data_IF_159096901226
#
_entry.id   IF_159096901226
#
_cell.length_a   1.000
_cell.length_b   1.000
_cell.length_c   1.000
_cell.angle_alpha   90.00
_cell.angle_beta   90.00
_cell.angle_gamma   90.00
#
_symmetry.space_group_name_H-M   'P 1'
#
loop_
_entity.id
_entity.type
_entity.pdbx_description
1 polymer ?
#
# COMPACT_ATOMS: atom_id res chain seq x y z
N UNK A 1 -40.64 23.84 -28.04
CA UNK A 1 -40.10 24.49 -27.37
C UNK A 1 -39.86 24.35 -25.55
N UNK A 2 -39.39 23.52 -24.97
CA UNK A 2 -37.88 23.14 -25.15
C UNK A 2 -37.39 23.79 -23.32
N UNK A 3 -36.60 22.84 -22.89
CA UNK A 3 -36.05 22.57 -21.99
C UNK A 3 -36.67 22.29 -20.47
N UNK A 4 -36.81 21.10 -20.01
CA UNK A 4 -35.89 20.00 -19.37
C UNK A 4 -35.26 20.68 -17.69
N UNK A 5 -35.65 19.34 -17.22
CA UNK A 5 -34.86 18.88 -15.18
C UNK A 5 -33.77 19.01 -15.38
N UNK A 6 -33.69 19.26 -13.87
CA UNK A 6 -32.26 18.47 -13.20
C UNK A 6 -32.51 18.89 -11.68
N UNK A 7 -32.17 17.59 -10.58
CA UNK A 7 -32.17 18.18 -8.98
C UNK A 7 -32.63 16.97 -8.17
N UNK A 8 -32.80 15.67 -8.40
CA UNK A 8 -32.98 15.12 -7.39
C UNK A 8 -31.86 14.04 -7.47
N UNK A 9 -30.76 14.27 -6.81
CA UNK A 9 -29.83 13.08 -6.13
C UNK A 9 -29.22 12.77 -4.69
N UNK A 10 -30.10 14.13 -3.61
CA UNK A 10 -29.95 13.62 -2.03
C UNK A 10 -30.03 12.98 -1.44
N UNK A 11 -31.39 11.55 -2.14
CA UNK A 11 -31.75 10.93 -0.65
C UNK A 11 -31.30 9.56 -0.86
N UNK A 12 -30.33 8.77 -1.62
CA UNK A 12 -29.75 7.86 -1.66
C UNK A 12 -28.76 7.46 -1.05
N UNK A 13 -28.14 8.50 -0.62
CA UNK A 13 -27.04 8.50 0.34
C UNK A 13 -26.93 7.73 1.71
N UNK A 14 -27.45 8.20 2.20
CA UNK A 14 -28.30 7.93 3.40
C UNK A 14 -28.79 6.61 3.84
N UNK A 15 -29.14 6.02 2.57
CA UNK A 15 -29.87 4.04 3.05
C UNK A 15 -28.85 3.49 3.25
N UNK A 16 -27.76 3.78 2.58
CA UNK A 16 -26.27 2.88 2.73
C UNK A 16 -25.80 2.45 3.89
N UNK A 17 -25.92 3.71 5.05
CA UNK A 17 -25.38 3.53 6.34
C UNK A 17 -25.73 3.10 7.55
N UNK A 18 -26.53 2.03 7.36
CA UNK A 18 -28.03 1.76 8.32
C UNK A 18 -27.36 0.36 8.25
N UNK A 19 -26.84 -0.87 7.51
CA UNK A 19 -27.00 -2.37 7.52
C UNK A 19 -26.03 -3.06 8.02
N UNK A 20 -25.26 -2.29 8.41
CA UNK A 20 -23.83 -2.79 9.11
C UNK A 20 -23.28 -2.55 10.39
N UNK A 21 -24.12 -3.23 11.60
CA UNK A 21 -23.77 -2.84 12.80
C UNK A 21 -24.71 -3.92 13.51
N UNK A 22 -23.65 -5.22 13.62
CA UNK A 22 -23.79 -6.37 14.67
C UNK A 22 -22.47 -7.06 14.50
N UNK A 23 -22.21 -7.32 15.70
CA UNK A 23 -20.98 -7.69 16.14
C UNK A 23 -20.69 -8.98 16.02
N UNK A 24 -19.22 -9.39 15.02
CA UNK A 24 -18.54 -10.78 14.88
C UNK A 24 -17.78 -11.08 16.33
N UNK A 25 -17.94 -12.04 16.82
CA UNK A 25 -17.81 -12.92 17.96
C UNK A 25 -16.60 -13.60 17.18
N UNK A 26 -15.07 -13.02 17.60
CA UNK A 26 -13.83 -14.02 17.18
C UNK A 26 -14.06 -15.72 17.65
N UNK A 27 -13.69 -16.52 16.89
CA UNK A 27 -13.29 -18.01 17.12
C UNK A 27 -11.84 -17.87 17.01
N UNK A 28 -10.72 -18.43 18.05
CA UNK A 28 -9.87 -18.98 17.77
C UNK A 28 -9.19 -20.07 17.47
N UNK A 29 -8.25 -19.99 15.80
CA UNK A 29 -7.75 -21.39 15.11
C UNK A 29 -6.68 -21.40 16.51
N UNK A 30 -6.45 -22.42 16.69
CA UNK A 30 -5.49 -23.57 17.22
C UNK A 30 -4.64 -23.57 16.20
N UNK A 31 -3.09 -23.71 16.79
CA UNK A 31 -2.07 -24.27 15.73
C UNK A 31 -2.03 -25.36 15.84
N UNK A 32 -1.76 -26.92 15.27
CA UNK A 32 -1.05 -28.07 15.21
C UNK A 32 0.19 -28.16 14.65
N UNK A 33 0.78 -28.54 15.45
CA UNK A 33 2.31 -28.93 15.53
C UNK A 33 2.68 -30.06 14.47
N UNK A 34 3.66 -29.96 13.72
CA UNK A 34 4.34 -31.10 12.93
C UNK A 34 5.00 -31.91 14.05
N UNK A 35 4.91 -33.48 14.22
CA UNK A 35 6.20 -33.99 14.16
C UNK A 35 6.96 -34.95 13.27
N UNK A 36 8.13 -35.03 13.39
CA UNK A 36 8.82 -35.69 12.80
C UNK A 36 9.28 -37.24 13.31
N UNK A 37 9.20 -38.39 12.65
CA UNK A 37 9.52 -39.77 12.87
C UNK A 37 9.81 -40.32 11.76
N UNK A 38 11.21 -41.64 11.96
CA UNK A 38 11.96 -41.84 11.36
C UNK A 38 11.42 -43.15 10.98
N UNK A 39 12.37 -43.81 9.76
CA UNK A 39 12.14 -45.45 9.66
C UNK A 39 11.96 -45.89 8.45
N UNK A 40 12.41 -45.94 7.19
CA UNK A 40 13.09 -47.71 6.95
C UNK A 40 12.81 -48.78 7.29
N UNK A 41 12.30 -49.94 6.42
CA UNK A 41 13.07 -50.39 5.44
C UNK A 41 12.19 -51.41 4.19
N UNK A 42 13.08 -51.80 3.00
CA UNK A 42 12.99 -52.89 2.49
C UNK A 42 12.36 -53.64 1.11
N UNK A 43 13.51 -54.19 0.49
CA UNK A 43 13.13 -54.78 -0.37
C UNK A 43 12.25 -54.84 -2.03
N UNK A 44 12.72 -54.64 -2.69
CA UNK A 44 13.85 -55.52 -3.80
C UNK A 44 13.67 -55.49 -5.07
N UNK A 45 14.32 -55.93 -5.72
CA UNK A 45 15.16 -56.68 -6.76
C UNK A 45 14.44 -56.72 -8.44
N UNK A 46 14.98 -56.12 -9.54
CA UNK A 46 15.69 -56.36 -10.61
C UNK A 46 15.98 -56.54 -11.76
N UNK A 47 17.06 -56.42 -12.04
CA UNK A 47 17.65 -56.89 -13.27
C UNK A 47 17.44 -56.24 -15.04
N UNK A 48 18.48 -55.71 -15.45
CA UNK A 48 18.84 -55.18 -17.03
C UNK A 48 19.01 -56.02 -18.23
N UNK A 49 19.15 -56.52 -19.12
CA UNK A 49 19.08 -55.56 -20.39
C UNK A 49 18.53 -55.85 -21.57
N UNK A 50 18.14 -54.69 -22.89
CA UNK A 50 17.82 -55.33 -24.05
C UNK A 50 17.58 -54.42 -25.00
N UNK A 51 18.50 -53.97 -25.75
CA UNK A 51 18.24 -53.59 -27.24
C UNK A 51 18.23 -51.84 -27.60
N UNK A 52 19.35 -51.72 -29.03
CA UNK A 52 19.34 -51.07 -29.53
C UNK A 52 18.53 -50.78 -30.66
N UNK A 53 17.83 -49.77 -31.54
CA UNK A 53 17.19 -49.48 -32.11
C UNK A 53 16.66 -48.04 -33.00
N UNK A 54 17.47 -47.61 -33.25
CA UNK A 54 17.82 -46.38 -34.47
C UNK A 54 16.46 -45.68 -35.16
N UNK A 55 16.25 -44.72 -34.66
CA UNK A 55 16.14 -43.67 -35.90
C UNK A 55 15.09 -42.21 -35.56
N UNK A 56 15.65 -40.99 -35.20
CA UNK A 56 15.14 -40.01 -36.28
C UNK A 56 13.93 -39.55 -35.29
N UNK A 57 14.80 -38.40 -34.04
CA UNK A 57 13.84 -37.45 -33.80
C UNK A 57 14.46 -36.12 -33.23
N UNK A 58 14.46 -35.06 -34.62
CA UNK A 58 14.42 -33.57 -34.53
C UNK A 58 14.99 -33.32 -33.36
N UNK A 59 15.72 -32.69 -32.94
CA UNK A 59 16.27 -31.81 -31.76
C UNK A 59 17.37 -30.59 -32.30
N UNK A 60 16.34 -29.67 -32.18
CA UNK A 60 17.03 -28.27 -31.41
C UNK A 60 17.32 -27.17 -32.51
N UNK A 61 16.16 -26.77 -33.15
CA UNK A 61 16.62 -25.28 -33.19
C UNK A 61 14.57 -24.22 -32.77
N UNK A 62 14.89 -24.67 -31.29
CA UNK A 62 13.81 -23.64 -30.77
C UNK A 62 14.63 -22.25 -30.97
N UNK A 63 13.55 -21.46 -31.82
CA UNK A 63 13.77 -20.02 -31.98
C UNK A 63 12.78 -19.32 -30.99
N UNK A 64 13.67 -19.17 -29.93
CA UNK A 64 13.19 -18.45 -28.58
C UNK A 64 12.13 -17.19 -28.93
N UNK A 65 11.04 -17.60 -29.19
CA UNK A 65 9.70 -16.94 -29.28
C UNK A 65 10.09 -16.24 -27.87
N UNK A 66 10.92 -15.16 -27.57
CA UNK A 66 10.09 -14.07 -27.07
C UNK A 66 9.13 -14.42 -25.81
N UNK A 67 9.05 -14.79 -24.25
CA UNK A 67 8.09 -14.89 -23.74
C UNK A 67 7.88 -13.05 -22.75
N UNK A 68 7.31 -12.84 -23.53
CA UNK A 68 6.55 -11.08 -23.01
C UNK A 68 6.09 -11.48 -22.05
N UNK A 69 6.62 -11.59 -20.84
CA UNK A 69 5.53 -11.52 -19.63
C UNK A 69 4.77 -10.54 -19.43
N UNK A 70 3.82 -10.52 -19.73
CA UNK A 70 2.74 -9.69 -19.43
C UNK A 70 2.26 -9.73 -18.00
N UNK A 71 2.33 -9.10 -16.72
CA UNK A 71 1.79 -9.53 -15.69
C UNK A 71 0.42 -9.61 -15.87
N UNK A 72 -0.19 -10.69 -15.16
CA UNK A 72 -1.95 -11.10 -15.60
C UNK A 72 -2.07 -10.52 -14.52
N UNK A 73 -3.07 -9.25 -14.61
CA UNK A 73 -3.86 -8.49 -13.55
C UNK A 73 -5.00 -10.22 -13.01
N UNK A 74 -4.76 -9.69 -11.74
CA UNK A 74 -5.90 -10.49 -11.05
C UNK A 74 -6.83 -9.49 -10.29
N UNK A 75 -8.63 -9.58 -10.78
CA UNK A 75 -8.94 -8.98 -10.57
C UNK A 75 -10.13 -9.82 -9.61
N UNK A 76 -10.22 -9.40 -8.49
CA UNK A 76 -10.36 -10.17 -7.33
C UNK A 76 -12.20 -10.05 -7.68
N UNK A 77 -13.18 -11.01 -7.29
CA UNK A 77 -14.48 -11.05 -7.66
C UNK A 77 -14.94 -11.27 -6.58
N UNK A 78 -16.03 -10.55 -6.25
CA UNK A 78 -17.22 -10.67 -5.00
C UNK A 78 -18.46 -10.63 -5.21
N UNK A 79 -19.36 -11.36 -4.89
CA UNK A 79 -21.04 -11.37 -4.89
C UNK A 79 -21.43 -11.57 -3.74
N UNK A 80 -22.46 -10.29 -3.42
CA UNK A 80 -22.97 -10.53 -1.81
C UNK A 80 -24.15 -11.64 -1.89
N UNK A 81 -24.31 -12.19 -3.38
CA UNK A 81 -25.56 -13.02 -2.98
C UNK A 81 -25.06 -13.77 -4.38
N UNK A 82 -24.66 -15.39 -3.94
CA UNK A 82 -24.44 -16.47 -4.62
C UNK A 82 -25.73 -17.10 -5.47
N UNK A 83 -26.76 -16.91 -5.08
CA UNK A 83 -27.84 -17.80 -5.88
C UNK A 83 -28.87 -16.50 -6.89
N UNK A 84 -28.50 -15.39 -6.63
CA UNK A 84 -29.23 -14.43 -7.19
C UNK A 84 -28.29 -14.29 -8.38
N UNK A 85 -26.50 -14.51 -8.38
CA UNK A 85 -26.13 -14.28 -9.31
C UNK A 85 -26.16 -15.68 -10.64
N UNK A 86 -26.37 -16.83 -9.66
CA UNK A 86 -26.22 -18.07 -10.76
C UNK A 86 -28.08 -17.73 -11.41
N UNK A 87 -29.08 -17.27 -10.96
CA UNK A 87 -30.38 -17.03 -11.66
C UNK A 87 -30.23 -15.93 -12.86
N UNK A 88 -29.17 -14.98 -12.60
CA UNK A 88 -28.85 -14.20 -13.61
C UNK A 88 -28.42 -14.67 -14.76
N UNK A 89 -26.88 -15.15 -14.35
CA UNK A 89 -26.01 -16.07 -14.88
C UNK A 89 -27.25 -17.40 -16.34
N UNK A 90 -27.83 -17.97 -15.38
CA UNK A 90 -28.39 -19.01 -16.08
C UNK A 90 -29.51 -18.06 -17.11
N UNK A 91 -29.87 -17.17 -16.73
CA UNK A 91 -31.17 -16.22 -17.42
C UNK A 91 -30.68 -15.95 -18.48
N UNK A 92 -29.32 -15.30 -18.59
CA UNK A 92 -28.38 -14.64 -20.07
C UNK A 92 -27.68 -15.68 -20.67
N UNK A 93 -27.51 -16.88 -20.36
CA UNK A 93 -27.24 -17.82 -20.72
C UNK A 93 -27.99 -18.84 -21.64
N UNK A 94 -29.48 -18.80 -21.72
CA UNK A 94 -30.87 -18.87 -21.94
C UNK A 94 -31.07 -18.21 -23.39
N UNK A 95 -30.85 -17.03 -23.25
CA UNK A 95 -31.02 -16.12 -24.05
C UNK A 95 -29.70 -16.00 -25.25
N UNK A 96 -29.16 -16.96 -25.16
CA UNK A 96 -27.60 -16.76 -26.16
C UNK A 96 -27.98 -17.90 -27.15
N UNK A 97 -28.52 -17.62 -28.05
CA UNK A 97 -28.47 -18.77 -29.17
C UNK A 97 -26.93 -19.40 -29.64
N UNK A 98 -26.01 -19.10 -29.20
CA UNK A 98 -24.32 -19.76 -29.27
C UNK A 98 -23.89 -19.56 -28.41
N UNK A 99 -22.76 -20.92 -28.28
CA UNK A 99 -22.11 -20.84 -26.96
C UNK A 99 -21.34 -19.84 -26.43
N UNK A 100 -21.31 -19.14 -25.49
CA UNK A 100 -20.80 -17.46 -25.39
C UNK A 100 -18.80 -17.91 -25.30
N UNK A 101 -18.35 -16.61 -25.82
CA UNK A 101 -17.14 -16.66 -26.15
C UNK A 101 -16.79 -16.12 -24.34
N UNK A 102 -15.30 -15.87 -24.45
CA UNK A 102 -14.50 -15.69 -23.11
C UNK A 102 -15.04 -13.76 -22.43
N UNK A 103 -14.97 -13.38 -23.35
CA UNK A 103 -15.11 -11.74 -22.96
C UNK A 103 -17.04 -11.37 -22.67
N UNK A 104 -17.32 -12.75 -23.67
CA UNK A 104 -19.27 -12.66 -23.18
C UNK A 104 -19.37 -13.16 -21.77
N UNK A 105 -18.70 -14.39 -21.46
CA UNK A 105 -18.64 -14.85 -20.19
C UNK A 105 -18.39 -13.72 -19.15
N UNK A 106 -17.19 -13.11 -19.31
CA UNK A 106 -16.71 -12.07 -18.67
C UNK A 106 -18.29 -11.00 -18.33
N UNK A 107 -18.66 -10.00 -19.35
CA UNK A 107 -19.53 -9.05 -18.68
C UNK A 107 -20.74 -9.86 -18.67
N UNK A 108 -20.86 -11.29 -18.74
CA UNK A 108 -21.94 -11.42 -17.69
C UNK A 108 -22.16 -11.98 -16.45
N UNK A 109 -20.61 -12.14 -16.03
CA UNK A 109 -20.43 -12.41 -14.54
C UNK A 109 -20.05 -10.72 -14.16
N UNK A 110 -19.85 -9.69 -14.71
CA UNK A 110 -19.88 -8.57 -14.19
C UNK A 110 -21.13 -7.99 -14.20
N UNK A 111 -22.50 -8.33 -15.39
CA UNK A 111 -23.51 -7.71 -15.02
C UNK A 111 -24.25 -8.40 -13.65
N UNK A 112 -24.13 -9.46 -13.69
CA UNK A 112 -24.56 -10.74 -12.28
C UNK A 112 -23.99 -9.89 -10.91
N UNK A 113 -23.20 -9.31 -11.26
CA UNK A 113 -22.48 -8.33 -10.06
C UNK A 113 -22.64 -7.06 -10.08
N UNK A 114 -24.31 -6.33 -10.53
CA UNK A 114 -23.99 -5.57 -10.62
C UNK A 114 -23.78 -4.37 -12.04
N UNK A 115 -22.51 -4.44 -12.24
CA UNK A 115 -21.22 -3.85 -13.65
C UNK A 115 -22.20 -4.00 -14.70
N UNK A 116 -22.49 -2.82 -15.12
CA UNK A 116 -22.52 -2.97 -16.39
C UNK A 116 -21.97 -4.00 -17.53
N UNK A 117 -20.92 -4.00 -17.68
CA UNK A 117 -19.50 -4.47 -18.38
C UNK A 117 -18.61 -5.02 -17.48
N UNK A 118 -17.67 -6.07 -18.24
CA UNK A 118 -16.35 -5.80 -17.19
C UNK A 118 -15.51 -4.93 -17.63
N UNK A 119 -15.40 -3.72 -18.29
CA UNK A 119 -15.05 -2.95 -18.51
C UNK A 119 -15.11 -1.88 -17.18
N UNK A 120 -16.43 -1.81 -16.84
CA UNK A 120 -17.11 -1.03 -15.69
C UNK A 120 -16.60 -1.37 -14.11
N UNK A 121 -16.40 -2.80 -14.40
CA UNK A 121 -16.14 -3.55 -13.07
C UNK A 121 -13.90 -3.54 -12.95
N UNK A 122 -13.78 -3.63 -14.17
CA UNK A 122 -12.58 -3.42 -14.16
C UNK A 122 -11.70 -1.46 -13.73
N UNK A 123 -12.65 -0.92 -14.49
CA UNK A 123 -12.78 0.71 -13.90
C UNK A 123 -12.77 0.75 -12.52
N UNK A 124 -13.31 0.21 -11.72
CA UNK A 124 -13.59 0.03 -10.33
C UNK A 124 -12.99 -0.25 -9.63
N UNK A 125 -12.53 -1.74 -10.16
CA UNK A 125 -11.31 -2.00 -9.32
C UNK A 125 -9.79 -1.85 -9.76
N UNK A 126 -9.97 -0.62 -10.61
CA UNK A 126 -8.54 0.35 -11.69
C UNK A 126 -8.84 2.05 -10.52
N UNK A 127 -10.12 2.07 -10.30
CA UNK A 127 -10.44 3.03 -9.35
C UNK A 127 -9.18 3.28 -8.23
N UNK A 128 -8.37 4.02 -7.98
CA UNK A 128 -7.70 5.04 -7.05
C UNK A 128 -8.68 4.81 -5.83
N UNK A 129 -8.34 4.04 -4.53
CA UNK A 129 -9.13 4.41 -3.64
C UNK A 129 -8.26 5.37 -3.23
N UNK A 130 -9.28 6.70 -3.23
CA UNK A 130 -9.28 7.97 -2.17
C UNK A 130 -8.57 7.36 -1.01
N UNK A 131 -7.29 7.52 -0.38
CA UNK A 131 -7.22 7.45 0.85
C UNK A 131 -7.60 7.67 1.83
N UNK A 132 -9.24 6.97 1.97
CA UNK A 132 -9.45 6.83 3.19
C UNK A 132 -8.74 7.25 4.32
N UNK A 133 -8.77 8.42 5.37
CA UNK A 133 -7.73 8.22 6.09
C UNK A 133 -7.60 7.21 7.30
N UNK A 134 -6.88 6.98 6.42
CA UNK A 134 -6.31 5.26 7.80
C UNK A 134 -5.67 6.19 8.71
N UNK A 135 -6.42 6.20 9.87
CA UNK A 135 -6.49 6.37 10.97
C UNK A 135 -4.72 6.39 11.37
N UNK A 136 -3.79 7.24 11.70
CA UNK A 136 -2.04 6.89 12.39
C UNK A 136 -2.23 5.55 13.03
N UNK A 137 -1.51 4.72 12.86
CA UNK A 137 -1.26 3.41 13.48
C UNK A 137 -1.24 3.99 15.23
N UNK A 138 -1.15 3.00 16.12
CA UNK A 138 -0.91 3.84 17.63
C UNK A 138 0.79 4.06 17.64
N UNK A 139 1.60 3.15 17.35
CA UNK A 139 3.04 3.84 17.64
C UNK A 139 3.08 5.42 16.98
N UNK A 140 2.52 5.39 15.87
CA UNK A 140 2.28 7.31 15.62
C UNK A 140 1.56 7.98 16.34
N UNK A 141 0.63 7.89 16.51
CA UNK A 141 -0.29 8.46 17.65
C UNK A 141 0.13 9.00 19.01
N UNK A 142 1.18 7.97 19.34
CA UNK A 142 2.01 7.87 20.57
C UNK A 142 2.97 9.21 19.97
N UNK A 143 3.64 9.39 19.10
CA UNK A 143 4.90 10.02 18.69
C UNK A 143 3.84 11.17 18.38
N UNK A 144 3.08 11.09 17.50
CA UNK A 144 2.35 12.58 17.11
C UNK A 144 2.31 13.56 18.66
N UNK A 145 2.05 13.21 19.77
CA UNK A 145 1.45 13.78 21.19
C UNK A 145 2.86 14.83 21.24
N UNK A 146 4.11 14.59 20.54
CA UNK A 146 5.77 15.54 20.63
C UNK A 146 5.00 16.55 19.43
N UNK A 147 4.23 16.46 18.99
CA UNK A 147 4.11 17.73 17.55
C UNK A 147 2.63 18.66 18.08
N UNK A 148 3.05 19.77 17.90
CA UNK A 148 1.93 20.94 17.87
C UNK A 148 1.00 20.48 16.40
N UNK A 149 0.03 21.24 16.50
CA UNK A 149 -1.20 21.20 15.40
C UNK A 149 -0.35 21.90 13.90
N UNK A 150 0.78 22.45 14.30
CA UNK A 150 1.51 22.78 13.03
C UNK A 150 2.60 22.11 12.66
N UNK A 151 2.73 20.68 13.46
CA UNK A 151 4.06 19.58 13.03
C UNK A 151 5.06 20.23 13.63
N UNK A 152 5.28 21.35 14.62
CA UNK A 152 6.57 21.94 15.09
C UNK A 152 6.94 20.71 16.58
N UNK A 153 7.78 19.88 16.86
CA UNK A 153 8.42 19.60 18.01
C UNK A 153 8.03 20.74 19.16
N UNK A 154 6.94 20.05 20.36
CA UNK A 154 6.97 21.01 21.41
C UNK A 154 7.85 20.74 22.80
N UNK A 155 8.47 19.40 22.99
CA UNK A 155 9.78 19.33 23.53
C UNK A 155 10.63 18.24 23.14
N UNK A 156 11.77 18.13 23.78
CA UNK A 156 12.15 16.88 23.18
C UNK A 156 12.38 15.74 24.00
N UNK A 157 12.25 14.89 23.04
CA UNK A 157 11.64 13.40 23.84
C UNK A 157 12.88 12.62 24.82
N UNK A 158 12.47 12.33 25.83
CA UNK A 158 13.31 11.41 27.07
C UNK A 158 14.17 10.01 26.16
N UNK A 159 13.37 9.68 25.55
CA UNK A 159 13.54 8.05 25.35
C UNK A 159 14.27 8.40 23.53
N UNK A 160 15.55 7.81 23.52
CA UNK A 160 16.11 7.56 22.20
C UNK A 160 15.67 7.14 21.09
N UNK A 161 14.68 6.47 21.11
CA UNK A 161 13.66 5.72 19.79
C UNK A 161 12.76 6.97 19.37
N UNK A 162 12.35 7.52 20.81
CA UNK A 162 10.98 8.97 19.93
C UNK A 162 12.25 10.08 19.77
N UNK A 163 13.79 10.00 19.81
CA UNK A 163 13.84 11.16 19.82
C UNK A 163 14.35 11.11 18.54
N UNK A 164 15.03 9.83 17.62
CA UNK A 164 15.18 9.45 16.71
C UNK A 164 13.83 9.64 15.43
N UNK A 165 12.85 8.96 15.74
CA UNK A 165 11.68 9.45 15.13
C UNK A 165 11.01 10.56 15.16
N UNK A 166 11.42 11.32 16.09
CA UNK A 166 10.95 13.18 16.06
C UNK A 166 12.12 13.97 14.49
N UNK A 167 13.30 13.05 14.84
CA UNK A 167 14.22 13.51 13.77
C UNK A 167 14.17 13.04 12.51
N UNK A 168 13.60 12.33 12.13
CA UNK A 168 12.80 12.10 10.88
C UNK A 168 12.26 12.67 10.46
N UNK A 169 11.11 12.79 10.97
CA UNK A 169 10.03 13.78 10.66
C UNK A 169 10.01 15.28 10.90
N UNK A 170 11.55 15.68 11.32
CA UNK A 170 12.06 16.95 11.19
C UNK A 170 13.01 17.44 10.07
N UNK A 171 13.23 16.11 9.58
CA UNK A 171 14.43 16.06 8.40
C UNK A 171 13.53 15.98 7.23
N UNK A 172 12.23 15.16 7.20
CA UNK A 172 11.36 15.09 6.09
C UNK A 172 10.70 16.57 6.04
N UNK A 173 10.79 17.51 7.14
CA UNK A 173 10.17 18.93 6.94
C UNK A 173 10.86 20.05 6.23
N UNK A 174 12.50 19.61 6.24
CA UNK A 174 13.33 20.33 5.84
C UNK A 174 13.83 20.87 4.33
N UNK A 175 13.45 22.00 3.50
CA UNK A 175 13.35 22.26 2.25
C UNK A 175 14.70 21.50 1.34
N UNK A 176 14.35 21.04 0.45
CA UNK A 176 15.77 20.10 -0.12
C UNK A 176 16.42 20.86 -1.39
N UNK A 177 17.38 20.39 -1.35
CA UNK A 177 18.76 21.19 -2.96
C UNK A 177 19.11 22.61 -2.33
N UNK A 178 18.99 22.46 -1.10
CA UNK A 178 19.81 24.17 -0.77
C UNK A 178 21.23 23.74 0.01
N UNK A 179 22.65 24.36 -0.08
CA UNK A 179 23.36 24.60 0.56
C UNK A 179 23.24 25.63 1.48
N UNK A 180 22.87 25.54 3.26
CA UNK A 180 22.63 26.44 4.00
C UNK A 180 24.00 26.92 4.88
N UNK A 181 24.32 28.36 4.81
CA UNK A 181 24.83 28.92 5.79
C UNK A 181 24.54 28.52 7.57
N UNK A 182 24.85 29.02 8.31
CA UNK A 182 24.73 28.49 9.91
C UNK A 182 23.49 29.60 9.67
N UNK A 183 23.22 30.72 9.60
CA UNK A 183 21.73 31.41 9.70
C UNK A 183 20.74 30.77 9.41
N UNK A 184 21.11 30.45 7.99
CA UNK A 184 19.71 30.08 7.24
C UNK A 184 19.22 28.65 7.55
N UNK A 185 20.49 27.61 8.40
CA UNK A 185 19.34 26.45 8.75
C UNK A 185 18.96 26.59 10.41
N UNK A 186 19.85 27.40 10.96
CA UNK A 186 19.47 27.49 12.42
C UNK A 186 17.58 28.08 12.12
N UNK A 187 17.49 29.12 11.00
CA UNK A 187 16.34 29.44 11.07
C UNK A 187 15.44 28.26 10.60
N UNK A 188 15.53 27.82 9.35
CA UNK A 188 15.01 26.32 8.98
C UNK A 188 14.67 25.26 10.53
N UNK A 189 15.40 24.91 10.92
CA UNK A 189 14.68 24.53 12.51
C UNK A 189 14.35 25.08 13.41
N UNK A 190 14.37 26.52 13.61
CA UNK A 190 13.63 27.16 14.68
C UNK A 190 12.27 27.05 14.23
N UNK A 191 12.05 26.90 12.57
CA UNK A 191 10.71 26.57 12.02
C UNK A 191 9.96 25.18 12.35
N UNK A 192 10.92 24.85 12.76
CA UNK A 192 10.09 23.10 12.70
C UNK A 192 9.98 22.80 14.44
N UNK A 193 10.57 24.22 15.84
CA UNK A 193 10.39 23.33 16.89
C UNK A 193 10.13 24.63 17.79
N UNK A 194 9.44 24.46 18.65
CA UNK A 194 8.57 25.46 19.80
C UNK A 194 9.49 25.57 21.04
N UNK A 195 10.82 24.69 21.53
CA UNK A 195 11.37 24.75 23.09
C UNK A 195 12.82 25.09 23.12
N UNK A 196 13.33 25.95 21.86
CA UNK A 196 14.25 26.93 21.78
C UNK A 196 15.81 25.96 21.31
N UNK A 197 15.74 25.05 21.39
CA UNK A 197 17.32 24.65 21.17
C UNK A 197 17.59 23.63 19.62
N UNK A 198 17.48 24.71 18.51
CA UNK A 198 17.51 24.16 17.62
C UNK A 198 19.18 23.90 17.21
N UNK A 199 20.19 24.43 18.63
CA UNK A 199 21.55 23.78 18.31
C UNK A 199 21.73 22.35 18.60
N UNK A 200 20.84 21.95 19.45
CA UNK A 200 20.84 20.33 19.60
C UNK A 200 20.17 19.55 18.49
N UNK A 201 19.00 19.98 17.96
CA UNK A 201 18.48 19.42 16.25
C UNK A 201 19.59 19.44 15.77
N UNK A 202 19.76 20.41 15.27
CA UNK A 202 20.95 20.63 14.69
C UNK A 202 22.33 19.72 14.72
N UNK A 203 23.01 19.71 15.96
CA UNK A 203 23.49 18.36 16.57
C UNK A 203 23.59 16.92 16.21
N UNK A 204 22.11 16.63 16.77
CA UNK A 204 21.73 15.42 16.41
C UNK A 204 21.52 15.07 14.74
N UNK A 205 20.84 15.94 13.89
CA UNK A 205 21.08 15.81 12.26
C UNK A 205 22.41 15.47 11.63
N UNK A 206 23.40 16.10 12.51
CA UNK A 206 24.54 15.93 11.68
C UNK A 206 25.17 14.52 12.52
N UNK A 207 25.16 14.31 13.77
CA UNK A 207 25.43 12.92 14.33
C UNK A 207 24.73 11.73 13.91
N UNK A 208 23.77 12.21 13.12
CA UNK A 208 22.62 10.94 12.79
C UNK A 208 22.70 10.74 11.47
N UNK A 209 23.86 11.43 10.85
CA UNK A 209 23.69 11.31 8.95
C UNK A 209 22.87 11.88 8.30
N UNK A 210 21.75 12.44 9.06
CA UNK A 210 20.87 13.08 8.19
C UNK A 210 20.88 14.44 7.65
N UNK A 211 22.23 15.36 8.00
CA UNK A 211 23.06 16.22 7.77
C UNK A 211 24.32 16.24 7.64
N UNK A 212 24.92 16.49 6.37
CA UNK A 212 26.33 16.83 6.65
C UNK A 212 26.75 18.22 6.34
N UNK A 213 27.97 18.78 7.15
CA UNK A 213 28.24 20.09 7.82
C UNK A 213 30.09 19.70 7.12
N UNK A 214 30.48 21.54 6.92
CA UNK A 214 31.99 21.75 6.77
C UNK A 214 32.38 21.40 8.27
N UNK A 215 33.99 21.01 8.24
CA UNK A 215 34.24 21.54 9.70
C UNK A 215 34.39 22.58 10.34
N UNK A 216 34.76 23.84 9.37
CA UNK A 216 34.48 25.51 9.78
C UNK A 216 32.83 25.55 10.19
N UNK A 217 32.03 24.64 10.68
CA UNK A 217 30.85 24.70 10.48
C UNK A 217 30.08 25.81 9.72
N UNK A 218 30.64 26.50 8.86
CA UNK A 218 30.04 27.33 7.87
C UNK A 218 29.00 27.04 6.50
N UNK A 219 29.17 25.66 6.24
CA UNK A 219 27.93 25.01 5.51
C UNK A 219 27.12 23.70 6.01
N UNK A 220 25.79 23.87 5.63
CA UNK A 220 25.47 22.54 5.94
C UNK A 220 24.77 22.08 4.62
N UNK A 221 24.51 20.27 4.67
CA UNK A 221 23.32 20.23 3.54
C UNK A 221 22.44 19.31 3.99
N UNK A 222 21.66 18.65 3.42
CA UNK A 222 20.96 17.45 3.55
C UNK A 222 21.47 15.93 2.50
N UNK A 223 21.69 15.43 3.33
CA UNK A 223 21.94 14.00 3.17
C UNK A 223 20.29 13.47 3.13
N UNK A 224 20.44 12.39 1.97
CA UNK A 224 18.90 11.68 1.80
C UNK A 224 19.24 9.81 2.20
N UNK A 225 19.22 9.80 3.48
CA UNK A 225 19.43 8.13 3.96
C UNK A 225 17.93 8.03 3.44
N UNK A 226 18.01 6.32 3.31
CA UNK A 226 16.80 5.97 3.32
C UNK A 226 15.43 6.16 4.58
N UNK A 227 14.52 6.60 4.14
CA UNK A 227 13.62 6.49 5.64
C UNK A 227 12.78 5.25 5.67
N UNK A 228 12.78 4.73 6.90
CA UNK A 228 12.24 3.19 7.38
C UNK A 228 10.78 3.36 7.07
N UNK A 229 10.36 2.34 6.79
CA UNK A 229 8.75 2.32 7.01
C UNK A 229 8.50 2.73 8.03
N UNK A 230 9.18 2.32 9.40
CA UNK A 230 8.20 2.74 10.59
C UNK A 230 8.08 4.25 10.95
N UNK A 231 8.71 4.80 10.36
CA UNK A 231 8.84 6.24 10.54
C UNK A 231 8.08 6.99 9.56
N UNK A 232 8.05 6.49 8.08
CA UNK A 232 7.62 7.31 6.85
C UNK A 232 6.05 7.94 7.08
N UNK A 233 5.07 6.89 8.08
CA UNK A 233 4.13 7.40 8.64
C UNK A 233 3.55 8.49 9.33
N UNK A 234 4.42 8.67 11.01
CA UNK A 234 5.12 9.66 11.21
C UNK A 234 5.39 10.80 10.54
N UNK A 235 6.27 10.60 9.53
CA UNK A 235 6.99 11.60 8.99
C UNK A 235 5.65 12.57 7.97
N UNK A 236 5.28 11.53 7.38
CA UNK A 236 3.86 12.07 6.66
C UNK A 236 3.10 12.41 7.33
N UNK A 237 2.50 11.85 8.93
CA UNK A 237 1.09 12.98 9.21
C UNK A 237 1.74 14.01 9.45
N UNK A 238 2.70 14.34 10.69
CA UNK A 238 3.61 15.43 10.51
C UNK A 238 3.73 16.42 9.41
N UNK A 239 4.16 16.16 7.85
CA UNK A 239 3.84 16.96 7.20
C UNK A 239 2.45 17.26 6.58
N UNK A 240 1.72 16.78 6.93
CA UNK A 240 -0.03 17.20 6.67
C UNK A 240 -0.32 18.18 7.99
N UNK A 241 0.21 17.70 8.93
CA UNK A 241 -0.44 19.01 9.82
C UNK A 241 0.65 20.84 9.11
N UNK A 242 1.75 20.50 9.09
CA UNK A 242 2.35 21.34 8.26
C UNK A 242 1.37 22.38 6.93
N UNK A 243 1.18 21.29 6.36
CA UNK A 243 0.34 21.31 4.79
C UNK A 243 -1.09 22.34 5.47
N UNK A 244 -1.63 21.56 6.58
CA UNK A 244 -2.62 22.31 6.49
C UNK A 244 -3.11 23.35 7.26
N UNK A 245 -1.54 23.79 8.07
CA UNK A 245 -1.28 25.57 8.61
C UNK A 245 0.05 26.27 7.78
N UNK A 246 -0.32 26.97 6.19
CA UNK A 246 0.59 26.91 6.00
C UNK A 246 0.93 29.11 6.25
N UNK A 247 1.02 29.27 7.26
CA UNK A 247 0.72 30.87 7.60
C UNK A 247 0.37 31.18 9.45
N UNK A 248 1.55 31.58 9.78
CA UNK A 248 1.35 31.91 11.21
C UNK A 248 2.66 33.58 10.66
#
# INVERSE_FOLDING_TARGET
>A
MAHEALGGGLAMVLAWRRVNSSPRRRRRFRHAKPVLGLHESLLGSNLVPGRNGDRGSLSRLWHADRIRTMSRTLYPFYSSDISSLARSLKQQWADQTEPPGHLQILNMLARAAGFQNFQHLRAEHDRPLAAEPVAASSPTQRLLRHFDEQGRLIRWPKKFSEQRACLWALWSGLPRGEEWDEPAINLAIRALETFGDHVLIRRELVEGGWMGRTDDCRRYWLLTPELPAEMAELAEQVNLRRALCPGG
#
